data_IF_550532255419
#
_entry.id   IF_550532255419
#
_cell.length_a   1.000
_cell.length_b   1.000
_cell.length_c   1.000
_cell.angle_alpha   90.00
_cell.angle_beta   90.00
_cell.angle_gamma   90.00
#
_symmetry.space_group_name_H-M   'P 1'
#
loop_
_entity.id
_entity.type
_entity.pdbx_description
1 polymer ?
#
# COMPACT_ATOMS: atom_id res chain seq x y z
N UNK A 1 -8.37 34.73 -16.13
CA UNK A 1 -7.33 34.96 -15.23
C UNK A 1 -7.43 33.78 -14.29
N UNK A 2 -5.98 33.11 -14.57
CA UNK A 2 -5.54 31.43 -14.10
C UNK A 2 -5.29 31.87 -12.49
N UNK A 3 -5.46 31.48 -11.56
CA UNK A 3 -4.55 30.95 -10.37
C UNK A 3 -4.41 29.89 -10.18
N UNK A 4 -3.41 29.71 -9.77
CA UNK A 4 -1.97 28.45 -10.27
C UNK A 4 -1.96 28.73 -8.34
N UNK A 5 -2.99 27.83 -7.59
CA UNK A 5 -2.86 27.25 -6.09
C UNK A 5 -1.39 26.85 -6.14
N UNK A 6 -0.34 27.43 -5.83
CA UNK A 6 0.97 26.65 -5.55
C UNK A 6 1.07 25.51 -4.41
N UNK A 7 1.54 24.70 -5.18
CA UNK A 7 1.61 23.11 -4.23
C UNK A 7 3.06 24.10 -3.02
N UNK A 8 2.04 24.05 -1.36
CA UNK A 8 2.95 24.44 -0.34
C UNK A 8 3.73 23.15 -0.13
N UNK A 9 4.90 22.99 -0.53
CA UNK A 9 5.66 22.21 -0.36
C UNK A 9 6.02 21.72 1.32
N UNK A 10 5.01 21.06 1.73
CA UNK A 10 5.32 20.68 3.08
C UNK A 10 6.31 19.64 3.83
N UNK A 11 6.82 19.89 4.31
CA UNK A 11 8.19 19.36 4.80
C UNK A 11 8.05 17.62 4.91
N UNK A 12 7.89 16.68 3.75
CA UNK A 12 7.34 15.14 3.75
C UNK A 12 8.25 14.84 4.91
N UNK A 13 9.47 14.53 5.47
CA UNK A 13 10.42 14.83 6.50
C UNK A 13 9.54 14.39 7.48
N UNK A 14 8.73 15.49 8.11
CA UNK A 14 8.48 16.25 9.47
C UNK A 14 7.12 15.30 9.35
N UNK A 15 6.51 14.82 8.78
CA UNK A 15 5.39 14.04 8.83
C UNK A 15 6.12 12.16 9.14
N UNK A 16 7.23 12.29 9.16
CA UNK A 16 7.59 10.85 9.11
C UNK A 16 8.53 10.93 10.78
N UNK A 17 8.47 12.19 11.29
CA UNK A 17 8.71 12.09 13.04
C UNK A 17 7.64 12.06 13.91
N UNK A 18 6.28 12.26 13.63
CA UNK A 18 5.66 12.52 14.22
C UNK A 18 4.87 11.39 14.97
N UNK A 19 4.55 10.90 16.13
CA UNK A 19 4.07 9.56 17.02
C UNK A 19 3.22 9.31 16.13
N UNK A 20 2.90 7.64 16.27
CA UNK A 20 2.51 7.17 14.78
C UNK A 20 1.22 7.00 15.70
N UNK A 21 -0.04 7.41 15.58
CA UNK A 21 -1.57 7.14 16.00
C UNK A 21 -2.27 6.86 14.84
N UNK A 22 -2.86 5.62 14.90
CA UNK A 22 -3.55 5.35 13.77
C UNK A 22 -5.52 5.49 13.87
N UNK A 23 -5.57 6.33 13.26
CA UNK A 23 -6.88 6.83 13.61
C UNK A 23 -8.24 6.14 12.63
N UNK A 24 -9.18 5.92 12.99
CA UNK A 24 -10.32 4.70 12.45
C UNK A 24 -10.71 5.70 11.59
N UNK A 25 -11.14 5.89 10.34
CA UNK A 25 -11.95 6.28 9.41
C UNK A 25 -13.27 4.69 8.93
N UNK A 26 -13.99 4.94 9.74
CA UNK A 26 -15.17 3.74 9.31
C UNK A 26 -16.25 4.64 8.76
N UNK A 27 -16.00 4.12 6.90
CA UNK A 27 -17.28 4.85 6.42
C UNK A 27 -18.55 4.24 6.72
N UNK A 28 -19.49 4.57 6.86
CA UNK A 28 -20.76 4.29 7.37
C UNK A 28 -21.72 3.49 6.35
N UNK A 29 -21.17 2.23 7.11
CA UNK A 29 -21.63 1.01 5.78
C UNK A 29 -21.65 0.02 6.82
N UNK A 30 -22.76 -0.84 6.52
CA UNK A 30 -23.34 -2.11 7.31
C UNK A 30 -22.25 -2.85 7.43
N UNK A 31 -22.03 -3.18 6.34
CA UNK A 31 -20.65 -4.36 6.66
C UNK A 31 -19.57 -4.39 7.72
N UNK A 32 -19.42 -3.00 7.79
CA UNK A 32 -17.95 -2.40 9.08
C UNK A 32 -18.13 -2.58 10.38
N UNK A 33 -19.17 -3.62 10.84
CA UNK A 33 -20.03 -3.88 11.98
C UNK A 33 -18.79 -4.41 12.70
N UNK A 34 -18.60 -5.95 12.21
CA UNK A 34 -17.87 -6.93 12.35
C UNK A 34 -16.28 -6.03 12.64
N UNK A 35 -15.78 -5.47 11.65
CA UNK A 35 -14.76 -4.77 11.54
C UNK A 35 -14.34 -3.63 13.07
N UNK A 36 -15.48 -2.68 12.71
CA UNK A 36 -15.49 -1.61 13.61
C UNK A 36 -15.49 -2.03 15.69
N UNK A 37 -15.83 -3.18 15.91
CA UNK A 37 -16.06 -3.65 17.18
C UNK A 37 -14.55 -4.21 17.69
N UNK A 38 -13.83 -4.98 16.69
CA UNK A 38 -12.60 -5.14 16.37
C UNK A 38 -10.93 -4.86 16.10
N UNK A 39 -11.91 -3.44 15.93
CA UNK A 39 -10.38 -2.34 14.90
C UNK A 39 -9.29 -2.48 16.08
N UNK A 40 -9.56 -2.15 16.89
CA UNK A 40 -8.14 -1.85 18.07
C UNK A 40 -7.46 -3.37 17.89
N UNK A 41 -7.84 -4.24 18.25
CA UNK A 41 -7.19 -5.77 18.38
C UNK A 41 -6.63 -5.87 16.92
N UNK A 42 -7.23 -6.01 15.87
CA UNK A 42 -6.51 -5.87 14.35
C UNK A 42 -5.40 -5.10 13.92
N UNK A 43 -6.02 -3.78 14.54
CA UNK A 43 -4.32 -2.86 14.13
C UNK A 43 -3.67 -3.40 14.96
N UNK A 44 -3.67 -3.76 16.51
CA UNK A 44 -2.89 -4.40 17.29
C UNK A 44 -1.96 -5.36 16.79
N UNK A 45 -2.50 -6.52 15.77
CA UNK A 45 -2.09 -7.55 15.45
C UNK A 45 -1.26 -7.26 13.94
N UNK A 46 -1.61 -6.11 12.74
CA UNK A 46 -1.58 -6.15 12.03
C UNK A 46 -0.81 -4.67 11.61
N UNK A 47 -0.56 -4.03 12.41
CA UNK A 47 -0.28 -2.29 12.47
C UNK A 47 1.59 -2.47 12.82
N UNK A 48 2.27 -3.44 12.77
CA UNK A 48 3.55 -4.06 13.33
C UNK A 48 4.21 -4.60 11.82
N UNK A 49 3.48 -5.31 10.84
CA UNK A 49 3.62 -5.13 9.95
C UNK A 49 3.55 -4.30 8.73
N UNK A 50 3.20 -2.51 9.09
CA UNK A 50 2.91 -2.09 8.06
C UNK A 50 3.73 -0.62 8.07
N UNK A 51 4.32 -0.14 7.09
CA UNK A 51 5.00 1.67 6.87
C UNK A 51 4.72 2.31 6.31
N UNK A 52 4.95 3.53 6.51
CA UNK A 52 4.84 4.66 5.98
C UNK A 52 6.21 5.14 4.96
N UNK A 53 6.05 5.67 3.91
CA UNK A 53 7.69 5.51 2.74
C UNK A 53 7.37 6.66 2.52
N UNK A 54 8.59 7.40 2.46
CA UNK A 54 9.12 8.55 1.37
C UNK A 54 10.14 7.96 0.71
N UNK A 55 10.04 8.48 -0.70
CA UNK A 55 10.99 7.97 -1.94
C UNK A 55 11.92 8.97 -2.26
N UNK A 56 13.04 8.70 -2.02
CA UNK A 56 13.71 9.81 -2.81
C UNK A 56 14.82 9.07 -4.18
N UNK A 57 14.80 10.55 -4.97
CA UNK A 57 16.20 9.57 -6.51
C UNK A 57 17.44 9.14 -5.81
N UNK A 58 17.61 8.05 -6.52
CA UNK A 58 18.77 7.69 -6.55
C UNK A 58 20.07 8.55 -6.52
N UNK A 59 20.68 8.91 -5.34
CA UNK A 59 22.03 10.07 -5.46
C UNK A 59 22.97 9.53 -6.70
N UNK A 60 23.12 9.98 -7.79
CA UNK A 60 24.29 9.75 -8.17
C UNK A 60 25.51 9.49 -7.50
N UNK A 61 26.74 8.73 -7.43
CA UNK A 61 28.11 8.81 -7.08
C UNK A 61 28.18 10.22 -7.29
N UNK A 62 29.24 10.94 -6.12
CA UNK A 62 30.06 11.55 -5.87
C UNK A 62 30.59 12.80 -7.01
N UNK A 63 30.82 13.64 -7.01
CA UNK A 63 30.72 15.18 -7.79
C UNK A 63 30.51 16.07 -7.70
N UNK A 64 29.39 16.75 -7.07
CA UNK A 64 28.59 17.86 -6.69
C UNK A 64 28.19 17.55 -5.44
N UNK A 65 28.81 18.73 -4.54
CA UNK A 65 28.56 19.59 -3.12
C UNK A 65 27.03 19.85 -3.37
N UNK A 66 25.89 18.66 -3.31
CA UNK A 66 24.91 18.78 -2.94
C UNK A 66 24.31 19.18 -2.01
N UNK A 67 24.35 20.76 -0.92
CA UNK A 67 24.33 20.60 0.56
C UNK A 67 22.60 20.75 0.50
N UNK A 68 21.92 19.58 0.38
CA UNK A 68 20.62 19.20 0.75
C UNK A 68 20.27 17.79 1.20
N UNK A 69 19.61 18.02 2.36
CA UNK A 69 18.29 16.90 2.16
C UNK A 69 17.95 16.36 0.44
N UNK A 70 18.07 14.84 0.12
CA UNK A 70 17.68 15.05 -1.23
C UNK A 70 15.41 14.97 -1.09
N UNK A 71 15.37 15.47 -2.09
CA UNK A 71 14.06 15.87 -1.98
C UNK A 71 13.04 15.16 -2.15
N UNK A 72 11.91 14.90 -1.97
CA UNK A 72 10.72 13.54 -2.03
C UNK A 72 10.55 13.55 -3.26
N UNK A 73 10.48 12.41 -4.15
CA UNK A 73 10.31 12.21 -5.08
C UNK A 73 8.49 12.20 -4.85
N UNK A 74 7.95 11.05 -4.21
CA UNK A 74 6.86 10.33 -3.26
C UNK A 74 6.86 9.95 -2.11
N UNK A 75 5.55 9.97 -1.81
CA UNK A 75 5.47 8.97 -0.38
C UNK A 75 4.11 8.56 -0.09
N UNK A 76 4.20 7.31 0.49
CA UNK A 76 3.18 6.05 0.26
C UNK A 76 3.17 5.14 1.46
N UNK A 77 2.83 3.98 1.51
CA UNK A 77 2.35 3.03 2.26
C UNK A 77 2.99 1.59 1.78
N UNK A 78 3.05 0.72 2.45
CA UNK A 78 3.81 -0.17 1.66
C UNK A 78 3.73 -1.24 3.80
N UNK A 79 3.89 -2.73 3.12
CA UNK A 79 3.89 -4.10 3.84
C UNK A 79 5.24 -4.72 4.42
N UNK A 80 5.05 -5.19 4.94
CA UNK A 80 6.29 -6.39 5.68
C UNK A 80 6.38 -7.73 5.26
N UNK A 81 6.47 -8.57 3.80
CA UNK A 81 6.29 -9.68 3.11
C UNK A 81 7.08 -10.23 4.06
N UNK A 82 8.42 -10.32 4.26
CA UNK A 82 9.63 -11.11 4.72
C UNK A 82 10.68 -10.27 5.74
N UNK A 83 11.31 -10.93 6.14
CA UNK A 83 12.42 -10.26 6.96
C UNK A 83 13.38 -9.02 6.32
N UNK A 84 12.55 -7.70 6.92
CA UNK A 84 13.49 -6.30 5.88
C UNK A 84 12.78 -5.95 4.52
N UNK A 85 11.93 -7.10 4.00
CA UNK A 85 11.36 -6.85 2.56
C UNK A 85 9.78 -5.92 2.34
N UNK A 86 9.67 -5.24 2.19
CA UNK A 86 8.18 -4.45 2.10
C UNK A 86 8.06 -4.52 0.98
N UNK A 87 6.49 -4.36 0.90
CA UNK A 87 5.93 -4.51 -0.60
C UNK A 87 5.18 -2.89 -0.84
N UNK A 88 5.04 -2.60 -1.75
CA UNK A 88 4.21 -1.35 -2.62
C UNK A 88 4.06 -1.55 -3.32
N UNK A 89 3.40 -0.15 -4.08
CA UNK A 89 2.84 0.36 -4.76
C UNK A 89 3.98 0.93 -6.23
N UNK A 90 3.93 0.37 -7.19
CA UNK A 90 5.08 0.85 -7.99
C UNK A 90 5.09 1.87 -8.43
N UNK A 91 4.00 2.86 -8.69
CA UNK A 91 4.63 3.91 -8.51
C UNK A 91 4.66 4.94 -7.39
N UNK A 92 5.01 4.46 -6.15
CA UNK A 92 4.86 4.85 -4.88
C UNK A 92 6.84 4.91 -5.26
N UNK A 93 7.28 3.45 -5.73
CA UNK A 93 8.42 3.48 -5.07
C UNK A 93 9.42 3.88 -6.56
N UNK A 94 8.74 4.46 -7.42
CA UNK A 94 8.93 4.86 -9.03
C UNK A 94 10.01 4.48 -10.11
N UNK A 95 11.34 3.81 -9.42
CA UNK A 95 12.05 3.31 -10.49
C UNK A 95 13.33 2.00 -8.91
N UNK A 96 13.22 1.02 -9.37
CA UNK A 96 14.57 0.37 -8.80
C UNK A 96 15.40 1.60 -8.73
N UNK A 97 16.30 1.44 -7.51
CA UNK A 97 17.39 2.00 -7.13
C UNK A 97 16.94 3.41 -6.44
N UNK A 98 16.03 3.58 -6.03
CA UNK A 98 15.43 5.07 -5.55
C UNK A 98 16.00 4.57 -3.99
N UNK A 99 16.33 5.69 -2.93
CA UNK A 99 16.58 5.58 -1.61
C UNK A 99 15.03 5.17 -0.65
N UNK A 100 14.67 5.12 0.34
CA UNK A 100 14.01 5.13 1.15
C UNK A 100 13.62 5.26 2.32
N UNK A 101 13.35 6.12 3.10
CA UNK A 101 12.78 6.11 4.37
C UNK A 101 11.66 5.52 4.74
N UNK A 102 11.77 4.66 5.68
CA UNK A 102 10.23 3.91 6.23
C UNK A 102 10.63 4.18 7.72
N UNK A 103 9.12 4.43 8.08
CA UNK A 103 8.46 4.67 9.16
C UNK A 103 7.80 3.73 9.82
N UNK A 104 8.16 3.08 10.62
CA UNK A 104 8.08 1.44 10.96
C UNK A 104 7.07 1.63 12.49
N UNK A 105 6.35 0.78 12.79
CA UNK A 105 4.83 0.87 14.37
C UNK A 105 5.50 1.06 15.56
N UNK A 106 7.46 0.74 15.53
CA UNK A 106 8.06 1.70 16.75
C UNK A 106 8.07 2.79 16.74
N UNK A 107 8.26 3.67 15.72
CA UNK A 107 8.43 5.01 15.66
C UNK A 107 9.85 5.14 14.46
N UNK A 108 10.58 4.45 14.66
CA UNK A 108 11.84 4.94 14.08
C UNK A 108 11.78 4.65 12.02
N UNK A 109 12.86 5.52 12.37
CA UNK A 109 12.93 5.08 10.69
C UNK A 109 13.92 4.50 10.23
N UNK A 110 13.65 4.07 8.98
CA UNK A 110 14.71 3.16 8.48
C UNK A 110 14.96 3.02 7.26
N UNK A 111 16.02 3.09 7.07
CA UNK A 111 16.68 3.53 5.20
C UNK A 111 16.61 2.30 4.42
N UNK A 112 16.28 2.23 3.21
CA UNK A 112 16.60 1.21 2.45
C UNK A 112 16.30 1.60 0.74
N UNK A 113 16.38 0.75 0.00
CA UNK A 113 16.46 0.75 -1.44
C UNK A 113 15.47 0.43 -2.31
N UNK A 114 14.81 0.64 -3.59
CA UNK A 114 14.14 0.06 -4.10
C UNK A 114 14.46 -1.28 -4.83
N UNK A 115 14.19 -1.98 -4.80
CA UNK A 115 15.25 -3.53 -5.17
C UNK A 115 14.52 -4.43 -6.50
N UNK A 116 13.22 -3.67 -6.70
CA UNK A 116 12.47 -4.60 -8.03
C UNK A 116 11.31 -3.53 -8.00
N UNK A 117 10.84 -2.97 -9.64
CA UNK A 117 9.50 -2.95 -9.67
C UNK A 117 8.72 -3.36 -11.07
N UNK A 118 7.49 -3.40 -11.01
CA UNK A 118 6.83 -4.26 -12.44
C UNK A 118 5.86 -2.75 -12.24
N UNK A 119 5.54 -2.06 -13.65
CA UNK A 119 5.14 -0.98 -13.79
C UNK A 119 4.21 -1.58 -14.64
N UNK A 120 3.74 -2.40 -15.28
CA UNK A 120 2.32 -2.82 -15.57
C UNK A 120 1.52 -3.86 -14.83
N UNK A 121 2.01 -3.77 -13.56
CA UNK A 121 1.66 -4.61 -12.71
C UNK A 121 1.24 -3.24 -11.26
N UNK A 122 1.77 -2.35 -11.56
CA UNK A 122 1.96 -1.39 -10.39
C UNK A 122 2.32 -2.25 -9.14
N UNK A 123 3.73 -2.76 -8.86
CA UNK A 123 3.78 -3.46 -7.84
C UNK A 123 5.30 -2.28 -7.80
N UNK A 124 5.67 -2.75 -6.46
CA UNK A 124 7.38 -2.81 -5.88
C UNK A 124 7.64 -3.37 -4.81
N UNK A 125 8.97 -4.11 -4.38
CA UNK A 125 9.68 -4.39 -3.36
C UNK A 125 10.87 -3.22 -3.59
N UNK A 126 10.73 -3.17 -1.64
CA UNK A 126 11.99 -2.35 -0.80
C UNK A 126 12.64 -2.97 -0.06
N UNK A 127 14.29 -2.91 -0.27
CA UNK A 127 15.13 -3.75 1.42
C UNK A 127 15.15 -2.40 2.28
N UNK A 128 14.76 -2.72 3.55
CA UNK A 128 15.15 -2.12 4.46
C UNK A 128 16.36 -2.65 5.33
N UNK A 129 17.29 -1.65 5.74
CA UNK A 129 18.58 -1.91 6.36
C UNK A 129 18.21 -2.09 7.83
N UNK A 130 18.41 -3.22 8.19
CA UNK A 130 18.41 -3.30 9.70
C UNK A 130 16.95 -3.66 10.49
N UNK A 131 16.21 -3.80 9.93
CA UNK A 131 14.56 -3.84 9.84
C UNK A 131 14.27 -5.07 9.89
N UNK A 132 13.63 -5.36 11.22
CA UNK A 132 12.98 -6.80 11.79
C UNK A 132 11.89 -6.63 11.99
N UNK A 133 10.67 -7.16 11.54
CA UNK A 133 9.45 -6.84 11.85
C UNK A 133 8.22 -8.02 11.34
N UNK A 134 7.20 -8.30 12.21
CA UNK A 134 6.27 -9.10 11.29
C UNK A 134 5.83 -8.98 10.44
N UNK A 135 6.22 -10.58 9.62
CA UNK A 135 5.29 -10.12 7.90
C UNK A 135 3.85 -10.36 7.94
N UNK A 136 3.31 -9.52 7.42
CA UNK A 136 1.78 -10.25 7.17
C UNK A 136 1.18 -11.37 6.95
N UNK A 137 0.74 -12.17 7.04
CA UNK A 137 -0.07 -13.60 6.99
C UNK A 137 -0.98 -13.29 5.84
N UNK A 138 -0.49 -13.93 4.30
CA UNK A 138 -1.67 -13.90 3.47
C UNK A 138 -2.85 -14.74 3.58
N UNK A 139 -3.43 -14.49 3.10
CA UNK A 139 -5.14 -15.43 3.53
C UNK A 139 -4.92 -16.40 2.35
N UNK A 140 -5.29 -17.71 2.38
CA UNK A 140 -5.48 -18.94 1.88
C UNK A 140 -6.55 -18.65 1.22
N UNK A 141 -7.49 -18.05 1.21
CA UNK A 141 -8.91 -17.75 0.51
C UNK A 141 -9.10 -16.07 -0.15
N UNK A 142 -8.25 -16.28 -1.06
CA UNK A 142 -7.96 -15.41 -2.18
C UNK A 142 -9.39 -14.96 -2.52
N UNK A 143 -9.92 -15.37 -2.98
CA UNK A 143 -11.59 -15.69 -3.25
C UNK A 143 -12.71 -14.90 -2.56
N UNK A 144 -12.78 -13.76 -2.44
CA UNK A 144 -13.85 -13.00 -1.31
C UNK A 144 -15.19 -12.77 -2.10
N UNK A 145 -16.25 -13.12 -1.34
CA UNK A 145 -17.89 -12.92 -1.95
C UNK A 145 -18.02 -10.89 -1.74
N UNK A 146 -19.04 -10.74 -2.70
CA UNK A 146 -19.22 -9.36 -2.57
C UNK A 146 -20.10 -8.97 -0.91
N UNK A 147 -19.55 -7.62 -0.68
CA UNK A 147 -19.82 -7.09 0.51
C UNK A 147 -18.64 -7.72 2.08
N UNK A 148 -17.90 -8.79 1.68
CA UNK A 148 -16.69 -9.23 2.22
C UNK A 148 -16.41 -8.26 3.33
N UNK A 149 -16.28 -8.18 4.18
CA UNK A 149 -15.98 -6.71 5.44
C UNK A 149 -14.08 -6.83 5.41
N UNK A 150 -13.73 -5.69 4.65
CA UNK A 150 -12.22 -5.33 4.63
C UNK A 150 -12.03 -3.91 5.14
N UNK A 151 -10.74 -4.06 5.87
CA UNK A 151 -9.94 -2.55 6.35
C UNK A 151 -8.48 -2.47 5.81
N UNK A 152 -8.01 -1.57 5.55
CA UNK A 152 -6.78 -1.13 4.95
C UNK A 152 -6.00 -0.39 5.84
N UNK A 153 -4.59 -0.31 6.26
CA UNK A 153 -3.51 0.71 7.03
C UNK A 153 -3.23 1.76 5.70
N UNK A 154 -3.41 2.62 5.75
CA UNK A 154 -2.56 3.71 5.31
C UNK A 154 -2.10 4.91 5.68
N UNK A 155 -1.53 5.95 5.52
CA UNK A 155 -0.83 7.30 5.93
C UNK A 155 -1.51 8.22 4.71
N UNK A 156 -2.62 8.67 4.74
CA UNK A 156 -2.95 10.08 3.94
C UNK A 156 -1.80 11.35 3.93
N UNK A 157 -2.02 12.18 2.99
CA UNK A 157 -0.67 13.44 2.63
C UNK A 157 -0.73 14.01 4.00
N UNK A 158 -2.25 14.22 4.33
CA UNK A 158 -2.64 15.50 5.32
C UNK A 158 -3.16 14.77 6.60
N UNK A 159 -3.04 14.07 6.60
CA UNK A 159 -4.03 13.25 8.33
C UNK A 159 -2.78 12.36 8.50
N UNK A 160 -2.54 11.47 10.30
CA UNK A 160 -2.33 10.66 10.55
C UNK A 160 -2.07 9.24 9.84
N UNK A 161 -1.80 8.11 10.28
CA UNK A 161 -2.03 7.10 9.71
C UNK A 161 -3.05 6.72 9.70
N UNK A 162 -3.93 6.48 8.83
CA UNK A 162 -5.70 5.76 8.89
C UNK A 162 -5.78 4.24 8.45
N UNK A 163 -6.86 3.80 9.92
CA UNK A 163 -6.87 2.48 9.06
C UNK A 163 -8.78 2.88 8.43
N UNK A 164 -9.05 2.48 6.86
CA UNK A 164 -10.18 2.99 6.05
C UNK A 164 -11.03 1.04 6.85
N UNK A 165 -12.46 1.22 7.09
CA UNK A 165 -12.91 0.05 7.00
C UNK A 165 -14.24 0.18 5.95
N UNK A 166 -14.26 -0.67 5.25
CA UNK A 166 -14.91 -1.29 3.63
C UNK A 166 -15.47 -3.00 3.40
N UNK A 167 -15.70 -2.78 2.25
CA UNK A 167 -16.39 -4.22 1.95
C UNK A 167 -15.40 -4.10 0.48
N UNK A 168 -16.09 -5.53 -0.01
CA UNK A 168 -15.74 -6.33 -1.34
C UNK A 168 -16.71 -6.03 -2.13
N UNK A 169 -16.42 -4.86 -3.13
CA UNK A 169 -17.56 -4.85 -4.26
C UNK A 169 -17.39 -5.71 -5.60
N UNK A 170 -16.37 -6.34 -5.73
CA UNK A 170 -16.13 -7.16 -6.93
C UNK A 170 -14.30 -7.30 -6.94
N UNK A 171 -14.51 -8.71 -7.17
CA UNK A 171 -13.10 -9.58 -7.01
C UNK A 171 -12.53 -9.22 -8.52
N UNK A 172 -13.35 -8.82 -9.48
CA UNK A 172 -12.42 -7.93 -10.82
C UNK A 172 -13.08 -7.14 -11.45
N UNK A 173 -12.54 -6.13 -11.49
CA UNK A 173 -12.58 -4.63 -12.45
C UNK A 173 -13.34 -4.95 -13.60
N UNK A 174 -12.39 -6.22 -14.34
CA UNK A 174 -12.73 -6.72 -15.92
C UNK A 174 -11.93 -6.08 -16.97
N UNK A 175 -11.03 -4.95 -16.31
CA UNK A 175 -9.85 -4.24 -17.48
C UNK A 175 -8.70 -4.01 -17.04
N UNK A 176 -8.46 -3.51 -17.67
CA UNK A 176 -6.75 -3.16 -17.34
C UNK A 176 -6.94 -1.53 -17.50
N UNK A 177 -6.36 -0.93 -16.34
CA UNK A 177 -6.42 0.59 -15.68
C UNK A 177 -4.43 0.77 -16.40
N UNK A 178 -4.28 2.09 -16.97
CA UNK A 178 -3.15 2.88 -17.07
C UNK A 178 -3.34 4.29 -16.58
N UNK A 179 -1.96 4.47 -15.82
CA UNK A 179 -2.06 6.07 -15.09
C UNK A 179 -0.09 5.87 -15.52
N UNK A 180 0.74 6.95 -15.50
CA UNK A 180 1.42 7.99 -15.45
C UNK A 180 3.14 7.09 -15.38
N UNK A 181 2.80 5.65 -16.60
CA UNK A 181 3.74 4.69 -17.00
C UNK A 181 3.50 3.60 -16.08
N UNK A 182 2.25 3.51 -15.32
CA UNK A 182 1.87 2.55 -14.40
C UNK A 182 0.68 1.48 -14.93
N UNK A 183 0.47 0.83 -14.36
CA UNK A 183 -0.72 0.29 -14.43
C UNK A 183 -1.18 -1.41 -13.87
N UNK A 184 -2.15 -1.72 -13.81
CA UNK A 184 -2.94 -2.85 -13.78
C UNK A 184 -3.27 -4.06 -14.34
N UNK A 185 -3.48 -5.63 -15.06
CA UNK A 185 -4.55 -5.79 -15.82
C UNK A 185 -5.96 -5.88 -15.56
N UNK A 186 -5.91 -6.02 -14.05
CA UNK A 186 -7.45 -6.30 -13.08
C UNK A 186 -6.85 -5.74 -11.88
N UNK A 187 -7.94 -5.85 -10.75
CA UNK A 187 -7.92 -5.18 -9.70
C UNK A 187 -8.81 -5.72 -9.08
N UNK A 188 -9.24 -6.09 -7.57
CA UNK A 188 -10.32 -6.19 -6.63
C UNK A 188 -10.52 -4.33 -6.55
N UNK A 189 -12.08 -4.52 -6.52
CA UNK A 189 -12.68 -3.34 -6.73
C UNK A 189 -13.39 -3.28 -5.02
N UNK A 190 -13.39 -2.43 -4.93
CA UNK A 190 -13.66 -1.70 -3.39
C UNK A 190 -14.46 -1.43 -3.07
N UNK A 191 -15.74 -0.90 -2.23
CA UNK A 191 -16.15 0.01 -1.48
C UNK A 191 -15.19 0.47 -0.11
N UNK A 192 -14.71 1.54 -0.56
CA UNK A 192 -13.52 1.82 0.55
C UNK A 192 -13.04 3.58 0.15
N UNK A 193 -13.19 4.81 1.00
CA UNK A 193 -13.13 6.42 0.51
C UNK A 193 -11.45 5.79 1.14
N UNK A 194 -10.78 6.07 0.26
CA UNK A 194 -8.94 6.01 0.34
C UNK A 194 -8.84 7.30 -0.20
N UNK A 195 -7.36 7.82 0.46
CA UNK A 195 -7.21 9.03 -0.53
C UNK A 195 -5.39 8.97 -0.55
N UNK A 196 -4.72 10.01 -1.45
CA UNK A 196 -3.45 9.90 -1.72
C UNK A 196 -2.80 9.95 -0.55
N UNK A 197 -1.97 9.32 -0.38
CA UNK A 197 -0.60 8.75 0.15
C UNK A 197 -1.24 6.75 0.90
N UNK A 198 -2.39 6.49 0.78
CA UNK A 198 -2.60 5.16 1.13
C UNK A 198 -2.16 4.13 -0.14
N UNK A 199 -1.69 4.46 -1.07
CA UNK A 199 -1.57 3.70 -1.83
C UNK A 199 -0.20 2.79 -1.33
N UNK A 200 -0.01 1.30 -1.85
CA UNK A 200 0.93 0.31 -1.29
C UNK A 200 0.67 0.20 -0.13
N UNK A 201 -0.70 0.02 1.24
CA UNK A 201 -1.19 0.18 2.09
C UNK A 201 -1.50 -1.25 1.71
N UNK A 202 -1.66 -1.96 2.89
CA UNK A 202 -2.24 -3.61 2.89
C UNK A 202 -3.67 -3.48 2.93
N UNK A 203 -4.00 -4.75 2.51
CA UNK A 203 -6.00 -4.91 2.67
C UNK A 203 -5.93 -6.29 3.19
N UNK A 204 -6.48 -5.80 4.54
CA UNK A 204 -6.62 -7.33 5.55
C UNK A 204 -8.52 -7.29 5.47
N UNK A 205 -8.69 -8.85 5.85
CA UNK A 205 -10.06 -9.29 6.00
C UNK A 205 -10.12 -9.37 7.29
N UNK A 206 -11.23 -9.99 7.97
CA UNK A 206 -12.19 -9.09 9.41
C UNK A 206 -10.94 -10.78 10.41
N UNK A 207 -10.46 -11.27 9.92
CA UNK A 207 -9.18 -11.88 10.89
C UNK A 207 -7.32 -11.68 10.56
N UNK A 208 -7.75 -10.12 9.89
CA UNK A 208 -6.31 -9.46 9.95
C UNK A 208 -4.85 -10.08 8.54
N UNK A 209 -6.05 -11.33 8.09
CA UNK A 209 -5.18 -11.66 6.93
C UNK A 209 -5.37 -10.93 5.42
N UNK A 210 -3.53 -10.68 5.29
CA UNK A 210 -3.69 -10.20 4.06
C UNK A 210 -4.20 -10.62 2.61
N UNK A 211 -5.34 -9.89 1.65
CA UNK A 211 -5.60 -9.91 0.56
C UNK A 211 -5.55 -9.20 -0.18
N UNK A 212 -4.94 -8.39 -0.12
CA UNK A 212 -4.57 -7.63 -1.43
C UNK A 212 -4.01 -6.28 -0.76
N UNK A 213 -3.27 -5.38 -1.88
CA UNK A 213 -2.88 -4.54 -2.23
C UNK A 213 -3.10 -2.96 -2.79
N UNK A 214 -3.61 -1.76 -1.70
CA UNK A 214 -4.22 -0.82 -1.88
C UNK A 214 -3.62 0.12 -3.19
N UNK A 215 -3.49 0.26 -4.73
CA UNK A 215 -3.74 1.12 -5.08
C UNK A 215 -3.77 2.27 -6.31
N UNK A 216 -5.17 2.74 -6.02
CA UNK A 216 -5.77 3.41 -6.87
C UNK A 216 -6.88 3.58 -6.25
N UNK A 217 -8.04 5.17 -6.22
CA UNK A 217 -8.48 5.87 -5.82
C UNK A 217 -9.16 6.12 -6.61
N UNK A 218 -10.79 5.73 -6.74
CA UNK A 218 -11.85 6.35 -7.94
C UNK A 218 -12.60 7.60 -7.83
N UNK A 219 -12.24 8.17 -9.09
CA UNK A 219 -13.09 9.66 -8.58
C UNK A 219 -13.96 9.25 -10.10
N UNK A 220 -14.82 10.04 -10.11
CA UNK A 220 -15.93 10.51 -11.50
C UNK A 220 -15.04 11.69 -12.30
N UNK A 221 -15.25 11.69 -13.37
CA UNK A 221 -15.04 12.64 -14.60
C UNK A 221 -15.18 14.04 -14.14
N UNK A 222 -15.70 14.15 -12.89
CA UNK A 222 -15.49 15.73 -12.27
C UNK A 222 -14.66 15.45 -11.73
N UNK A 223 -13.70 14.78 -10.88
CA UNK A 223 -12.93 14.90 -10.10
C UNK A 223 -13.11 14.23 -8.58
N UNK A 224 -14.62 14.07 -8.48
CA UNK A 224 -15.29 13.73 -7.23
C UNK A 224 -14.94 12.62 -6.64
N UNK A 225 -15.08 12.29 -5.58
CA UNK A 225 -14.08 10.68 -4.96
C UNK A 225 -15.92 9.95 -5.17
N UNK A 226 -15.17 8.37 -5.69
CA UNK A 226 -16.91 7.80 -5.81
C UNK A 226 -16.33 6.88 -4.36
N UNK A 227 -16.03 6.90 -3.44
CA UNK A 227 -15.49 6.06 -2.04
C UNK A 227 -15.05 4.70 -2.37
N UNK A 228 -14.64 4.57 -3.66
CA UNK A 228 -14.11 3.38 -4.02
C UNK A 228 -12.72 3.15 -4.24
N UNK A 229 -12.85 1.95 -4.28
CA UNK A 229 -10.73 1.60 -4.04
C UNK A 229 -10.39 0.43 -5.38
N UNK A 230 -9.38 0.40 -5.69
CA UNK A 230 -8.67 -0.62 -6.54
C UNK A 230 -7.53 -1.25 -5.59
N UNK A 231 -7.89 -2.60 -5.67
CA UNK A 231 -6.19 -3.68 -4.86
C UNK A 231 -5.73 -4.45 -5.64
N UNK A 232 -4.48 -4.98 -5.61
CA UNK A 232 -3.89 -5.78 -6.10
C UNK A 232 -3.97 -6.96 -5.36
N UNK A 233 -4.55 -8.13 -6.12
CA UNK A 233 -4.74 -9.71 -5.51
C UNK A 233 -3.63 -9.83 -4.77
N UNK A 234 -3.61 -10.96 -3.73
CA UNK A 234 -2.54 -12.00 -3.27
C UNK A 234 -1.93 -13.01 -3.99
N UNK A 235 -2.47 -13.25 -5.04
CA UNK A 235 -1.98 -14.15 -6.00
C UNK A 235 -1.09 -12.87 -7.00
N UNK A 236 -1.07 -12.44 -7.52
CA UNK A 236 -0.49 -11.33 -8.43
C UNK A 236 0.61 -10.98 -7.23
N UNK A 237 0.18 -10.69 -6.22
CA UNK A 237 1.25 -9.91 -5.15
C UNK A 237 2.54 -11.16 -5.27
N UNK A 238 2.25 -12.52 -4.94
CA UNK A 238 2.82 -13.56 -4.17
C UNK A 238 3.63 -13.90 -5.57
N UNK A 239 2.94 -13.96 -6.76
CA UNK A 239 3.48 -14.15 -8.02
C UNK A 239 4.78 -13.29 -8.60
N UNK A 240 4.79 -11.71 -8.52
CA UNK A 240 5.82 -10.70 -7.88
C UNK A 240 6.67 -10.82 -7.13
N UNK A 241 6.35 -10.74 -5.35
CA UNK A 241 7.44 -11.65 -4.76
C UNK A 241 8.47 -12.58 -4.78
N UNK A 242 7.86 -14.03 -5.47
CA UNK A 242 8.37 -14.91 -5.52
C UNK A 242 9.24 -15.20 -6.71
N UNK A 243 8.83 -14.30 -7.98
CA UNK A 243 10.20 -14.05 -8.43
C UNK A 243 11.27 -13.16 -8.54
N UNK A 244 11.24 -12.13 -7.50
CA UNK A 244 12.06 -11.12 -6.64
C UNK A 244 12.95 -11.61 -6.05
N UNK A 245 12.27 -12.17 -4.82
CA UNK A 245 13.08 -13.05 -3.68
C UNK A 245 12.96 -14.18 -3.20
N UNK A 246 13.32 -14.64 -2.36
CA UNK A 246 12.82 -16.04 -1.61
C UNK A 246 11.43 -15.70 -0.54
N UNK A 247 10.58 -16.57 -0.95
CA UNK A 247 9.40 -16.47 -0.33
C UNK A 247 9.56 -17.49 0.45
N UNK A 248 7.84 -17.13 1.51
CA UNK A 248 7.90 -18.32 2.56
C UNK A 248 6.54 -19.54 1.95
N UNK A 249 6.52 -20.70 2.12
CA UNK A 249 5.76 -21.37 1.74
C UNK A 249 4.10 -21.34 1.55
N UNK A 250 3.95 -20.27 2.20
CA UNK A 250 2.07 -19.84 2.23
C UNK A 250 2.20 -18.59 0.87
N UNK A 251 3.58 -18.10 0.28
CA UNK A 251 3.86 -17.16 -1.07
C UNK A 251 3.74 -18.05 -1.64
N UNK A 252 4.34 -19.13 -1.54
CA UNK A 252 5.21 -20.12 -2.84
C UNK A 252 3.40 -20.68 -3.16
N UNK A 253 2.41 -20.80 -2.10
CA UNK A 253 1.13 -21.82 -2.67
C UNK A 253 0.40 -20.57 -3.35
N UNK A 254 0.51 -19.32 -2.49
CA UNK A 254 -0.57 -18.44 -3.52
C UNK A 254 0.03 -17.90 -5.12
N UNK A 255 1.27 -18.20 -5.07
CA UNK A 255 1.80 -17.98 -5.83
C UNK A 255 1.42 -18.45 -7.63
N UNK A 256 1.08 -19.92 -7.28
CA UNK A 256 0.59 -21.25 -8.39
C UNK A 256 -1.29 -21.33 -8.11
N UNK A 257 -1.53 -20.08 -7.63
CA UNK A 257 -3.30 -19.71 -7.51
C UNK A 257 -3.60 -18.63 -9.09
N UNK A 258 -5.04 -18.97 -9.44
CA UNK A 258 -5.28 -18.55 -10.13
C UNK A 258 -5.02 -17.09 -9.96
N UNK A 259 -5.17 -15.58 -10.64
CA UNK A 259 -5.58 -14.26 -10.21
C UNK A 259 -6.73 -14.37 -10.26
N UNK A 260 -8.01 -15.23 -10.99
CA UNK A 260 -9.27 -15.30 -11.35
C UNK A 260 -10.20 -15.46 -10.24
N UNK A 261 -10.95 -15.25 -9.80
CA UNK A 261 -12.10 -16.09 -9.13
C UNK A 261 -13.01 -16.06 -9.67
N UNK A 262 -14.10 -17.48 -9.51
CA UNK A 262 -14.96 -17.94 -9.93
C UNK A 262 -16.46 -16.25 -10.25
N UNK A 263 -16.94 -16.06 -10.73
CA UNK A 263 -18.33 -15.29 -10.84
C UNK A 263 -19.10 -15.53 -9.59
N UNK A 264 -19.37 -15.06 -8.74
CA UNK A 264 -20.43 -14.77 -8.04
C UNK A 264 -21.43 -14.44 -7.98
#
# INVERSE_FOLDING_TARGET
MLLLAGCVGGNTNQALLEPRTIDVDAAAEPAGGVISSHIQQLQAQTGPSYVTLVVHEQQKRAGSKASGSPEALTSGSGFVVSNGIIMTAGHVAVKRGNTVDARASDGRIYAGKVIAVKPDNDMALIKLRGFNAAAVTPSANHCMQRGAPVFSLGKPHARNDTARIGSVNSMSFGRAVKYSGFGYPDAIELRLATKKGESGGPLFDDKGQLTGMLVSTLSDANGRPLNMAHAISTPALAQFLCSNTKCSASWQQLSRQSQSCPAT
#
